data_IF_492573839461
#
_entry.id   IF_492573839461
#
_cell.length_a   1.000
_cell.length_b   1.000
_cell.length_c   1.000
_cell.angle_alpha   90.00
_cell.angle_beta   90.00
_cell.angle_gamma   90.00
#
_symmetry.space_group_name_H-M   'P 1'
#
loop_
_entity.id
_entity.type
_entity.pdbx_description
1 polymer ?
#
# COMPACT_ATOMS: atom_id res chain seq x y z
N UNK A 1 20.05 -0.98 14.55
CA UNK A 1 20.26 0.60 14.05
C UNK A 1 19.40 0.21 12.52
N UNK A 2 20.27 -0.33 11.63
CA UNK A 2 19.86 -0.63 10.21
C UNK A 2 18.11 -0.95 9.55
N UNK A 3 18.16 -2.03 10.39
CA UNK A 3 16.42 -2.87 10.15
C UNK A 3 15.52 -1.52 10.58
N UNK A 4 15.88 -0.90 11.38
CA UNK A 4 14.68 -0.12 12.45
C UNK A 4 14.75 0.82 11.59
N UNK A 5 15.55 1.39 10.97
CA UNK A 5 15.50 2.69 9.60
C UNK A 5 14.80 2.62 8.90
N UNK A 6 14.86 1.29 7.90
CA UNK A 6 14.79 0.14 7.15
C UNK A 6 12.92 0.15 6.91
N UNK A 7 12.01 -0.42 8.19
CA UNK A 7 10.76 -0.29 8.25
C UNK A 7 10.38 1.29 9.00
N UNK A 8 10.84 2.09 9.80
CA UNK A 8 10.56 3.67 9.26
C UNK A 8 10.41 4.05 7.91
N UNK A 9 11.27 3.78 7.34
CA UNK A 9 11.59 3.94 5.65
C UNK A 9 9.74 2.94 5.28
N UNK A 10 9.65 2.44 5.46
CA UNK A 10 8.54 1.46 4.99
C UNK A 10 7.35 2.05 5.62
N UNK A 11 7.42 2.58 7.16
CA UNK A 11 6.03 3.24 7.38
C UNK A 11 5.88 4.56 6.96
N UNK A 12 6.96 5.35 6.06
CA UNK A 12 6.94 6.62 5.66
C UNK A 12 6.10 6.12 4.38
N UNK A 13 6.82 5.31 3.37
CA UNK A 13 6.07 4.95 2.39
C UNK A 13 4.61 4.53 2.41
N UNK A 14 4.06 3.64 3.35
CA UNK A 14 2.52 3.91 3.67
C UNK A 14 2.03 4.93 3.39
N UNK A 15 2.15 5.86 4.38
CA UNK A 15 2.02 7.23 4.40
C UNK A 15 1.85 8.02 3.05
N UNK A 16 2.92 7.75 1.90
CA UNK A 16 2.94 8.20 0.57
C UNK A 16 2.10 7.51 0.23
N UNK A 17 1.80 6.24 0.13
CA UNK A 17 0.92 5.46 -0.50
C UNK A 17 -0.39 5.84 0.29
N UNK A 18 -1.24 6.39 1.08
CA UNK A 18 -2.30 6.65 1.48
C UNK A 18 -2.49 7.86 0.54
N UNK A 19 -2.01 8.64 0.90
CA UNK A 19 -1.99 10.27 0.07
C UNK A 19 -1.90 10.05 -1.62
N UNK A 20 -1.06 9.18 -2.20
CA UNK A 20 -1.53 8.86 -3.55
C UNK A 20 -2.67 8.32 -3.69
N UNK A 21 -3.25 7.36 -2.92
CA UNK A 21 -4.37 6.64 -3.23
C UNK A 21 -5.23 7.36 -2.91
N UNK A 22 -5.54 8.53 -1.66
CA UNK A 22 -6.34 9.56 -1.44
C UNK A 22 -6.44 11.10 -2.27
N UNK A 23 -5.44 10.86 -3.53
CA UNK A 23 -5.27 12.06 -4.87
C UNK A 23 -6.31 10.76 -6.03
N UNK A 24 -5.70 9.89 -6.21
CA UNK A 24 -5.95 9.30 -7.05
C UNK A 24 -8.09 9.77 -7.95
N UNK A 25 -8.89 9.50 -6.62
CA UNK A 25 -10.20 9.91 -6.97
C UNK A 25 -10.48 11.20 -8.19
N UNK A 26 -9.63 12.32 -7.83
CA UNK A 26 -9.13 13.74 -8.90
C UNK A 26 -8.36 13.06 -9.99
N UNK A 27 -7.59 12.41 -10.35
CA UNK A 27 -6.66 12.47 -11.13
C UNK A 27 -7.57 11.06 -12.08
N UNK A 28 -8.34 10.50 -11.69
CA UNK A 28 -9.26 9.63 -12.86
C UNK A 28 -10.31 9.57 -13.10
N UNK A 29 -10.81 10.96 -12.70
CA UNK A 29 -12.41 11.40 -12.56
C UNK A 29 -13.21 10.74 -12.46
N UNK A 30 -12.76 9.63 -11.24
CA UNK A 30 -13.10 8.75 -10.87
C UNK A 30 -15.04 9.00 -9.88
N UNK A 31 -15.30 9.80 -9.99
CA UNK A 31 -16.72 10.37 -9.42
C UNK A 31 -17.32 10.10 -10.23
N UNK A 32 -17.08 10.72 -11.85
CA UNK A 32 -17.45 10.35 -13.28
C UNK A 32 -18.18 8.71 -13.30
N UNK A 33 -17.16 8.34 -13.57
CA UNK A 33 -17.04 6.42 -13.36
C UNK A 33 -18.34 5.87 -12.75
N UNK A 34 -18.38 6.19 -11.41
CA UNK A 34 -19.23 5.78 -10.17
C UNK A 34 -20.30 6.18 -10.45
N UNK A 35 -20.76 7.59 -11.17
CA UNK A 35 -22.19 8.10 -11.29
C UNK A 35 -22.51 7.07 -12.22
N UNK A 36 -22.17 6.26 -13.08
CA UNK A 36 -23.06 5.33 -14.31
C UNK A 36 -23.15 3.94 -13.68
N UNK A 37 -22.80 3.45 -12.14
CA UNK A 37 -23.09 2.24 -11.52
C UNK A 37 -23.96 2.65 -10.76
N UNK A 38 -24.90 1.32 -10.39
CA UNK A 38 -25.77 1.23 -9.54
C UNK A 38 -25.54 2.11 -7.74
N UNK A 39 -26.45 3.31 -7.26
CA UNK A 39 -26.14 3.29 -5.93
C UNK A 39 -25.26 2.29 -4.96
N UNK A 40 -25.65 1.58 -4.74
CA UNK A 40 -25.44 0.13 -3.66
C UNK A 40 -23.39 0.65 -4.01
N UNK A 41 -23.31 -0.02 -5.41
CA UNK A 41 -22.03 -0.60 -5.83
C UNK A 41 -21.21 1.21 -5.57
N UNK A 42 -21.39 2.08 -5.98
CA UNK A 42 -20.68 3.43 -5.96
C UNK A 42 -20.86 3.74 -4.21
N UNK A 43 -21.57 3.19 -3.40
CA UNK A 43 -21.36 3.39 -2.05
C UNK A 43 -20.54 2.24 -1.16
N UNK A 44 -20.45 0.90 -1.82
CA UNK A 44 -19.53 0.15 -1.63
C UNK A 44 -17.83 0.37 -1.80
N UNK A 45 -17.62 0.79 -3.16
CA UNK A 45 -16.34 1.79 -3.41
C UNK A 45 -16.02 2.01 -2.32
N UNK A 46 -16.50 3.52 -2.06
CA UNK A 46 -16.24 4.51 -1.21
C UNK A 46 -15.85 3.85 0.23
N UNK A 47 -16.75 3.10 0.66
CA UNK A 47 -16.42 2.32 1.80
C UNK A 47 -15.50 1.33 2.08
N UNK A 48 -15.46 0.64 0.86
CA UNK A 48 -13.92 -0.42 0.71
C UNK A 48 -12.31 0.41 0.62
N UNK A 49 -12.66 1.33 -0.64
CA UNK A 49 -11.56 2.57 -0.46
C UNK A 49 -11.13 3.12 0.89
N UNK A 50 -12.02 3.90 1.89
CA UNK A 50 -11.92 4.17 3.00
C UNK A 50 -11.15 3.02 4.24
N UNK A 51 -11.54 1.79 3.82
CA UNK A 51 -10.93 1.15 4.58
C UNK A 51 -9.67 0.65 4.13
N UNK A 52 -9.26 1.03 3.12
CA UNK A 52 -7.95 0.90 2.35
C UNK A 52 -7.30 1.82 3.19
N UNK A 53 -7.55 3.05 2.98
CA UNK A 53 -6.79 3.75 3.15
C UNK A 53 -6.63 4.04 5.00
N UNK A 54 -7.50 3.29 6.00
CA UNK A 54 -7.61 3.27 7.08
C UNK A 54 -6.43 2.33 7.58
N UNK A 55 -6.18 1.38 6.48
CA UNK A 55 -5.61 0.12 6.74
C UNK A 55 -3.67 0.59 6.60
N UNK A 56 -3.39 1.19 5.12
CA UNK A 56 -2.15 1.84 5.04
C UNK A 56 -2.22 2.89 6.14
N UNK A 57 -2.30 3.91 6.62
CA UNK A 57 -2.57 4.55 7.86
C UNK A 57 -2.30 3.40 8.91
N UNK A 58 -2.95 2.95 9.15
CA UNK A 58 -2.71 2.12 10.35
C UNK A 58 -1.20 1.51 10.27
N UNK A 59 -0.67 0.74 9.27
CA UNK A 59 -0.32 -0.29 9.12
C UNK A 59 1.71 0.59 9.07
N UNK A 60 1.17 2.06 8.08
CA UNK A 60 2.51 2.43 7.82
C UNK A 60 3.01 3.40 9.99
N UNK A 61 1.35 3.68 10.56
CA UNK A 61 1.74 4.41 11.75
C UNK A 61 2.80 3.36 12.91
N UNK A 62 2.06 1.87 12.62
CA UNK A 62 2.51 0.95 13.54
C UNK A 62 4.12 0.60 13.04
N UNK A 63 4.18 0.81 11.87
CA UNK A 63 5.56 0.22 11.00
C UNK A 63 6.52 1.10 11.15
N UNK A 64 6.11 2.59 11.70
CA UNK A 64 6.92 4.04 11.99
C UNK A 64 8.08 3.74 13.12
N UNK A 65 6.33 4.59 14.02
CA UNK A 65 6.95 4.09 15.87
C UNK A 65 7.12 3.06 16.39
N UNK A 66 6.81 1.60 15.90
CA UNK A 66 7.16 0.50 16.97
C UNK A 66 7.73 -0.31 15.99
N UNK A 67 8.45 0.35 15.23
CA UNK A 67 10.30 -0.28 14.42
C UNK A 67 10.90 -0.97 15.53
N UNK A 68 10.98 -0.94 16.41
CA UNK A 68 12.45 -1.37 17.35
C UNK A 68 11.62 -2.80 17.67
N UNK A 69 9.91 -3.06 18.01
CA UNK A 69 9.16 -3.44 18.42
C UNK A 69 9.04 -4.92 17.21
N UNK A 70 8.92 -4.07 16.28
CA UNK A 70 8.84 -5.21 15.36
C UNK A 70 9.77 -6.01 15.02
N UNK A 71 11.27 -5.28 14.95
CA UNK A 71 12.77 -5.61 14.58
C UNK A 71 12.87 -6.71 15.75
N UNK A 72 12.15 -6.81 16.90
CA UNK A 72 12.88 -7.68 17.92
C UNK A 72 13.06 -9.56 18.29
N UNK A 73 12.28 -9.48 16.87
CA UNK A 73 12.05 -11.49 16.84
C UNK A 73 11.42 -11.80 17.50
N UNK A 74 10.59 -11.44 18.39
CA UNK A 74 9.07 -11.59 19.24
C UNK A 74 8.06 -12.75 17.98
N UNK A 75 7.67 -13.66 18.52
CA UNK A 75 6.74 -14.27 17.75
C UNK A 75 5.39 -13.58 17.67
N UNK A 76 5.14 -12.67 18.06
CA UNK A 76 3.83 -11.66 17.39
C UNK A 76 4.58 -11.10 16.83
N UNK A 77 5.84 -9.84 16.81
CA UNK A 77 6.28 -9.01 15.87
C UNK A 77 6.14 -9.87 14.49
N UNK A 78 7.17 -10.86 14.35
CA UNK A 78 7.37 -12.28 13.45
C UNK A 78 5.92 -12.12 12.73
N UNK A 79 4.90 -12.51 13.19
CA UNK A 79 3.44 -13.23 12.72
C UNK A 79 2.47 -11.61 12.01
N UNK A 80 3.08 -10.52 12.44
CA UNK A 80 2.31 -9.54 12.05
C UNK A 80 3.74 -9.42 10.75
N UNK A 81 4.55 -8.60 10.86
CA UNK A 81 5.41 -9.23 9.90
C UNK A 81 5.28 -9.97 8.42
N UNK A 82 4.85 -11.37 8.60
CA UNK A 82 4.62 -12.42 7.76
C UNK A 82 3.16 -12.18 7.28
N UNK A 83 2.28 -11.45 8.48
CA UNK A 83 0.99 -10.73 7.75
C UNK A 83 0.77 -9.90 6.75
N UNK A 84 2.14 -8.40 7.09
CA UNK A 84 2.49 -7.48 5.86
C UNK A 84 2.98 -7.52 4.81
N UNK A 85 3.76 -8.73 4.72
CA UNK A 85 4.72 -9.54 3.93
C UNK A 85 3.64 -10.09 2.61
N UNK A 86 2.85 -10.75 3.43
CA UNK A 86 1.57 -11.28 2.37
C UNK A 86 0.37 -10.60 1.59
N UNK A 87 0.35 -9.36 2.84
CA UNK A 87 -0.42 -8.37 1.66
C UNK A 87 0.05 -7.55 0.48
N UNK A 88 1.26 -7.26 1.09
CA UNK A 88 2.55 -6.72 -0.21
C UNK A 88 2.44 -7.33 -1.17
N UNK A 89 3.05 -9.05 -1.02
CA UNK A 89 2.81 -10.08 -2.14
C UNK A 89 1.43 -9.66 -2.92
N UNK A 90 0.67 -10.40 -1.97
CA UNK A 90 -0.96 -9.57 -2.87
C UNK A 90 -1.09 -8.63 -3.51
N UNK A 91 -0.80 -7.67 -3.21
CA UNK A 91 -1.08 -6.21 -3.73
C UNK A 91 -0.38 -6.17 -4.79
N UNK A 92 1.07 -6.42 -5.02
CA UNK A 92 1.88 -6.65 -6.09
C UNK A 92 1.53 -7.50 -6.92
N UNK A 93 0.74 -8.97 -6.54
CA UNK A 93 0.60 -9.39 -7.86
C UNK A 93 -1.09 -8.71 -8.44
N UNK A 94 -2.16 -8.79 -7.85
CA UNK A 94 -3.09 -7.76 -8.19
C UNK A 94 -2.67 -6.62 -8.96
N UNK A 95 -1.36 -5.53 -8.82
CA UNK A 95 -0.79 -4.63 -9.25
C UNK A 95 -0.42 -5.23 -10.70
N UNK A 96 0.22 -5.78 -10.61
CA UNK A 96 1.04 -6.40 -12.07
C UNK A 96 0.11 -7.27 -12.93
N UNK A 97 -1.18 -8.44 -11.95
CA UNK A 97 -1.39 -9.52 -13.18
C UNK A 97 -2.87 -8.99 -13.41
N UNK A 98 -3.68 -8.42 -12.34
CA UNK A 98 -5.26 -7.86 -12.50
C UNK A 98 -5.22 -6.36 -13.01
N UNK A 99 -4.69 -5.53 -12.71
CA UNK A 99 -5.16 -4.41 -12.83
C UNK A 99 -4.36 -3.84 -14.23
N UNK A 100 -4.68 -3.31 -15.09
CA UNK A 100 -4.56 -3.16 -16.52
C UNK A 100 -4.52 -1.75 -16.41
N UNK A 101 -3.03 -0.79 -16.10
CA UNK A 101 -3.41 0.77 -15.71
C UNK A 101 -3.32 1.34 -17.39
N UNK A 102 -2.60 0.67 -18.20
CA UNK A 102 -1.98 1.33 -19.38
C UNK A 102 -2.94 2.36 -20.15
N UNK A 103 -4.42 2.33 -19.46
CA UNK A 103 -5.02 3.54 -20.50
C UNK A 103 -4.78 5.14 -19.86
N UNK A 104 -4.77 4.55 -18.16
CA UNK A 104 -4.46 6.08 -17.48
C UNK A 104 -2.98 6.35 -17.64
N UNK A 105 -2.19 5.83 -18.25
CA UNK A 105 -0.39 6.15 -18.67
C UNK A 105 -0.17 7.11 -19.55
N UNK A 106 -1.27 8.12 -19.71
CA UNK A 106 -0.98 8.99 -21.04
C UNK A 106 -0.13 9.48 -20.55
N UNK A 107 0.69 10.49 -19.80
CA UNK A 107 1.82 11.07 -19.60
C UNK A 107 2.79 10.93 -18.65
N UNK A 108 3.96 11.34 -18.48
CA UNK A 108 5.52 10.62 -17.89
C UNK A 108 5.24 10.62 -16.35
N UNK A 109 4.14 11.48 -15.50
CA UNK A 109 4.20 11.68 -14.48
C UNK A 109 3.20 10.40 -13.58
N UNK A 110 2.41 9.84 -14.65
CA UNK A 110 1.67 8.77 -14.46
C UNK A 110 2.44 7.54 -14.15
N UNK A 111 3.19 7.70 -15.60
CA UNK A 111 4.12 6.46 -15.98
C UNK A 111 5.37 6.47 -14.25
N UNK A 112 6.07 7.34 -14.29
CA UNK A 112 6.39 7.61 -12.81
C UNK A 112 5.73 6.96 -11.85
N UNK A 113 4.67 7.30 -10.99
CA UNK A 113 4.07 7.40 -10.37
C UNK A 113 3.59 5.47 -10.06
N UNK A 114 2.68 5.33 -11.54
CA UNK A 114 3.21 3.54 -11.62
C UNK A 114 4.38 2.58 -11.44
N UNK A 115 5.84 3.08 -11.55
CA UNK A 115 6.58 2.49 -11.12
C UNK A 115 7.24 2.74 -10.28
N UNK A 116 7.06 3.99 -9.38
CA UNK A 116 7.41 4.21 -7.94
C UNK A 116 6.57 3.23 -6.67
N UNK A 117 5.18 3.83 -7.18
CA UNK A 117 4.13 2.40 -6.82
C UNK A 117 4.43 1.01 -6.50
N UNK A 118 5.00 0.57 -7.34
CA UNK A 118 5.56 -0.68 -7.68
C UNK A 118 6.89 -1.20 -7.29
N UNK A 119 7.51 -0.09 -6.93
CA UNK A 119 9.05 -0.55 -6.37
C UNK A 119 8.54 0.03 -4.94
N UNK A 120 7.65 0.86 -4.41
CA UNK A 120 7.27 0.79 -2.97
C UNK A 120 6.53 -0.93 -2.73
N UNK A 121 5.61 -1.40 -3.48
CA UNK A 121 4.97 -2.56 -3.53
C UNK A 121 6.48 -3.57 -2.89
N UNK A 122 7.13 -3.31 -3.82
CA UNK A 122 8.06 -4.59 -4.12
C UNK A 122 9.17 -4.50 -2.57
N UNK A 123 9.48 -3.02 -1.87
CA UNK A 123 10.32 -2.87 -1.22
C UNK A 123 9.47 -3.61 0.52
N UNK A 124 8.12 -2.58 0.34
CA UNK A 124 7.19 -3.26 1.72
C UNK A 124 7.05 -4.91 1.97
N UNK A 125 6.74 -5.73 0.50
CA UNK A 125 7.25 -6.96 0.37
C UNK A 125 8.32 -7.44 1.38
N UNK A 126 9.57 -7.08 0.38
CA UNK A 126 10.83 -7.88 0.57
C UNK A 126 11.13 -6.93 2.29
N UNK A 127 11.27 -6.21 2.92
CA UNK A 127 11.52 -5.34 4.42
C UNK A 127 11.22 -6.44 5.20
N UNK A 128 9.54 -6.57 5.17
CA UNK A 128 8.54 -7.31 6.20
C UNK A 128 8.91 -9.27 5.71
N UNK A 129 8.84 -9.54 4.64
CA UNK A 129 9.81 -10.92 4.87
C UNK A 129 11.25 -11.21 5.09
N UNK A 130 11.79 -10.07 4.80
CA UNK A 130 13.50 -10.17 5.72
C UNK A 130 13.17 -10.44 6.99
N UNK A 131 12.54 -9.22 7.70
CA UNK A 131 11.97 -9.23 9.27
C UNK A 131 11.48 -10.43 10.08
N UNK A 132 10.49 -11.04 8.88
CA UNK A 132 9.90 -12.35 9.42
C UNK A 132 10.63 -13.44 9.91
N UNK A 133 11.41 -13.52 8.73
CA UNK A 133 12.16 -15.18 8.81
C UNK A 133 13.84 -14.44 9.70
N UNK A 134 14.72 -13.06 9.63
CA UNK A 134 15.61 -12.94 10.49
C UNK A 134 15.73 -13.37 12.24
#
# INVERSE_FOLDING_TARGET
MKLITLLQIGGALHLGLAWAGGTMPKVVNLREHLAALPPFIRRLFWVYFTFIGLTLVSFGGLTFFYAPAMASGEPLARALCVFLAAFWILRLIVAVFVFDVRPYLANWFYRLGYYLTTAVFIYLAAIYAWTAFR
#
